data_IF_874230583287
#
_entry.id   IF_874230583287
#
_cell.length_a   1.000
_cell.length_b   1.000
_cell.length_c   1.000
_cell.angle_alpha   90.00
_cell.angle_beta   90.00
_cell.angle_gamma   90.00
#
_symmetry.space_group_name_H-M   'P 1'
#
loop_
_entity.id
_entity.type
_entity.pdbx_description
1 polymer ?
#
# COMPACT_ATOMS: atom_id res chain seq x y z
N UNK A 1 18.02 20.03 -5.55
CA UNK A 1 16.94 19.04 -6.30
C UNK A 1 15.47 18.47 -5.42
N UNK A 2 14.67 18.91 -5.41
CA UNK A 2 13.33 18.69 -4.53
C UNK A 2 13.06 17.33 -4.58
N UNK A 3 13.70 16.41 -4.05
CA UNK A 3 13.90 14.85 -3.91
C UNK A 3 12.03 14.48 -3.75
N UNK A 4 11.85 13.77 -4.21
CA UNK A 4 10.58 13.17 -4.52
C UNK A 4 9.57 12.65 -3.39
N UNK A 5 8.76 13.27 -3.22
CA UNK A 5 7.90 12.95 -1.61
C UNK A 5 6.27 13.08 -1.68
N UNK A 6 6.02 12.62 -0.99
CA UNK A 6 4.39 12.23 -0.45
C UNK A 6 3.95 13.24 0.76
N UNK A 7 3.55 14.34 0.69
CA UNK A 7 2.60 14.82 2.10
C UNK A 7 1.49 13.79 2.35
N UNK A 8 1.45 13.36 3.77
CA UNK A 8 0.19 12.78 4.16
C UNK A 8 0.07 13.62 5.56
N UNK A 9 -0.82 13.76 5.89
CA UNK A 9 -1.31 14.15 6.79
C UNK A 9 -1.61 12.90 7.90
N UNK A 10 -1.38 13.32 9.64
CA UNK A 10 -0.97 12.38 10.35
C UNK A 10 -2.18 11.34 10.38
N UNK A 11 -3.52 11.24 10.03
CA UNK A 11 -4.50 10.39 9.57
C UNK A 11 -3.84 9.40 8.31
N UNK A 12 -3.76 9.92 7.28
CA UNK A 12 -3.03 9.19 6.47
C UNK A 12 -2.06 8.49 6.46
N UNK A 13 -1.09 8.87 7.01
CA UNK A 13 0.26 8.54 7.57
C UNK A 13 0.10 7.16 8.28
N UNK A 14 -0.73 7.06 9.37
CA UNK A 14 -1.45 6.66 9.86
C UNK A 14 -1.94 5.59 9.32
N UNK A 15 -2.98 5.49 8.55
CA UNK A 15 -3.57 4.62 7.26
C UNK A 15 -2.68 3.84 6.49
N UNK A 16 -1.57 4.80 5.82
CA UNK A 16 -0.31 4.34 5.10
C UNK A 16 0.34 3.25 5.84
N UNK A 17 0.46 3.32 7.08
CA UNK A 17 1.20 2.29 8.05
C UNK A 17 0.14 1.11 7.93
N UNK A 18 -1.06 1.34 8.20
CA UNK A 18 -1.68 0.14 8.63
C UNK A 18 -1.71 -0.81 6.71
N UNK A 19 -2.18 -0.24 6.05
CA UNK A 19 -2.19 -0.98 4.63
C UNK A 19 -0.45 -1.21 4.08
N UNK A 20 0.61 -0.96 4.68
CA UNK A 20 1.94 -1.80 4.60
C UNK A 20 2.14 -2.66 5.16
N UNK A 21 1.24 -3.02 6.66
CA UNK A 21 1.47 -3.86 7.30
C UNK A 21 0.70 -4.74 6.67
N UNK A 22 -1.04 -4.92 6.27
CA UNK A 22 -1.95 -5.68 5.49
C UNK A 22 -0.67 -6.14 3.96
N UNK A 23 -0.19 -5.50 3.26
CA UNK A 23 -0.03 -5.35 1.82
C UNK A 23 1.45 -6.83 2.46
N UNK A 24 2.09 -6.73 3.02
CA UNK A 24 3.47 -7.77 3.09
C UNK A 24 3.28 -8.81 3.99
N UNK A 25 2.33 -9.29 5.17
CA UNK A 25 1.89 -10.06 6.25
C UNK A 25 2.45 -9.80 7.28
N UNK A 26 2.72 -10.77 8.14
CA UNK A 26 3.04 -10.39 9.37
C UNK A 26 4.73 -10.10 9.52
N UNK A 27 5.54 -9.18 10.33
CA UNK A 27 6.69 -8.95 10.11
C UNK A 27 7.12 -8.60 11.23
N UNK A 28 7.83 -9.72 12.45
CA UNK A 28 7.72 -9.86 13.81
C UNK A 28 8.83 -8.74 14.20
N UNK A 29 9.94 -8.85 13.39
CA UNK A 29 11.28 -8.20 13.61
C UNK A 29 10.92 -6.59 14.04
N UNK A 30 10.28 -6.28 12.60
CA UNK A 30 9.66 -4.69 12.75
C UNK A 30 8.51 -4.45 13.92
N UNK A 31 7.30 -4.96 13.90
CA UNK A 31 6.67 -5.10 15.44
C UNK A 31 7.20 -4.75 16.27
N UNK A 32 8.23 -5.73 17.34
CA UNK A 32 9.18 -5.67 17.90
C UNK A 32 10.13 -3.97 18.42
N UNK A 33 10.36 -3.56 17.02
CA UNK A 33 10.97 -2.32 17.20
C UNK A 33 10.11 -1.00 17.15
N UNK A 34 8.97 -1.83 16.85
CA UNK A 34 7.61 -0.21 16.61
C UNK A 34 7.39 -0.64 18.19
N UNK A 35 7.02 -1.61 18.46
CA UNK A 35 6.31 -1.88 20.14
C UNK A 35 7.53 -1.59 21.16
N UNK A 36 8.49 -1.72 21.07
CA UNK A 36 9.52 -0.86 21.71
C UNK A 36 9.34 0.77 21.90
N UNK A 37 9.34 1.00 20.21
CA UNK A 37 9.65 2.55 20.12
C UNK A 37 8.38 3.52 20.63
N UNK A 38 7.00 2.83 20.67
CA UNK A 38 5.85 3.37 20.43
C UNK A 38 5.28 3.53 22.13
N UNK A 39 5.53 1.90 22.65
CA UNK A 39 4.72 1.79 24.46
C UNK A 39 6.54 1.70 25.26
N UNK A 40 7.54 1.34 24.51
CA UNK A 40 8.27 1.20 25.52
C UNK A 40 8.25 0.06 26.54
N UNK A 41 8.50 0.54 27.71
CA UNK A 41 8.53 -1.11 28.66
C UNK A 41 6.98 -1.28 28.89
N UNK A 42 5.96 -0.49 28.79
CA UNK A 42 4.79 -0.56 28.99
C UNK A 42 4.31 -2.13 28.47
N UNK A 43 4.46 -2.05 27.58
CA UNK A 43 4.39 -3.71 26.49
C UNK A 43 5.47 -4.58 26.87
N UNK A 44 5.63 -6.02 27.39
CA UNK A 44 6.44 -7.02 27.11
C UNK A 44 5.52 -7.63 26.23
N UNK A 45 7.15 -8.10 25.37
CA UNK A 45 6.40 -8.96 23.95
C UNK A 45 8.02 -9.87 24.28
N UNK A 46 7.80 -11.01 23.52
CA UNK A 46 8.70 -12.14 23.49
C UNK A 46 8.53 -12.82 21.79
N UNK A 47 10.09 -13.15 21.35
CA UNK A 47 9.96 -13.52 20.34
C UNK A 47 10.36 -15.29 20.27
N UNK A 48 10.08 -15.94 19.37
CA UNK A 48 10.35 -17.28 19.65
C UNK A 48 10.96 -18.02 17.87
N UNK A 49 12.15 -18.29 18.09
CA UNK A 49 12.73 -18.61 17.41
C UNK A 49 12.37 -19.07 16.25
N UNK A 50 12.20 -19.27 14.52
CA UNK A 50 11.71 -19.93 14.01
C UNK A 50 10.36 -19.70 13.58
N UNK A 51 9.56 -18.62 14.16
CA UNK A 51 8.21 -18.27 14.09
C UNK A 51 7.62 -17.07 13.84
N UNK A 52 6.78 -17.42 13.04
CA UNK A 52 6.47 -15.82 12.37
C UNK A 52 4.93 -14.79 13.23
N UNK A 53 5.15 -15.29 14.42
CA UNK A 53 4.68 -14.40 15.17
C UNK A 53 5.19 -13.95 16.82
N UNK A 54 4.37 -13.47 18.06
CA UNK A 54 4.84 -12.74 18.67
C UNK A 54 4.21 -13.26 20.21
N UNK A 55 4.54 -13.28 21.58
CA UNK A 55 3.96 -13.62 22.58
C UNK A 55 3.88 -11.78 22.95
N UNK A 56 2.98 -11.66 23.06
CA UNK A 56 2.68 -10.29 24.05
C UNK A 56 1.78 -10.48 25.44
N UNK A 57 2.42 -8.96 26.10
CA UNK A 57 1.27 -8.95 27.22
C UNK A 57 1.35 -7.46 27.43
N UNK A 58 -0.17 -6.82 28.02
CA UNK A 58 -0.08 -5.55 28.53
C UNK A 58 -0.57 -5.19 29.87
N UNK A 59 0.76 -4.68 29.97
CA UNK A 59 0.71 -4.52 31.23
C UNK A 59 1.13 -5.47 32.64
N UNK A 60 0.54 -6.11 33.31
CA UNK A 60 0.23 -7.67 34.46
C UNK A 60 -0.32 -8.68 32.96
N UNK A 61 -0.89 -8.18 32.46
CA UNK A 61 -1.60 -9.52 31.81
C UNK A 61 -0.83 -10.42 31.03
N UNK A 62 -1.80 -12.22 30.99
CA UNK A 62 -0.83 -12.82 30.82
C UNK A 62 -0.63 -13.14 29.40
N UNK A 63 0.46 -13.30 28.88
CA UNK A 63 0.92 -13.29 26.98
C UNK A 63 0.42 -13.87 26.28
N UNK A 64 -0.27 -13.79 25.60
CA UNK A 64 -0.70 -14.33 24.44
C UNK A 64 0.40 -14.60 23.22
N UNK A 65 -0.18 -15.69 22.70
CA UNK A 65 0.37 -15.74 21.21
C UNK A 65 -0.22 -15.17 20.41
N UNK A 66 -0.11 -14.27 19.13
CA UNK A 66 -0.77 -13.44 18.25
C UNK A 66 0.26 -13.69 17.13
N UNK A 67 0.23 -14.86 15.52
CA UNK A 67 0.63 -14.48 14.45
C UNK A 67 -0.50 -14.52 13.46
N UNK A 68 0.35 -14.31 12.39
CA UNK A 68 -0.05 -13.98 11.01
C UNK A 68 -1.15 -12.43 10.76
N UNK A 69 -2.63 -12.68 10.22
CA UNK A 69 -3.46 -11.76 10.55
C UNK A 69 -4.14 -11.00 12.09
N UNK A 70 -3.78 -11.97 12.64
CA UNK A 70 -4.12 -11.75 14.13
C UNK A 70 -3.46 -10.62 14.56
N UNK A 71 -1.65 -10.97 14.45
CA UNK A 71 -1.27 -9.92 14.94
C UNK A 71 -0.84 -8.52 13.78
N UNK A 72 -1.33 -8.65 12.89
CA UNK A 72 -1.54 -7.42 11.81
C UNK A 72 -2.72 -6.38 12.79
N UNK A 73 -3.74 -7.02 12.72
CA UNK A 73 -4.68 -6.71 13.32
C UNK A 73 -4.56 -5.96 14.94
N UNK A 74 -4.29 -6.90 15.70
CA UNK A 74 -3.21 -6.58 17.36
C UNK A 74 -2.68 -5.02 16.87
N UNK A 75 -1.31 -4.81 16.15
CA UNK A 75 -0.48 -3.74 15.59
C UNK A 75 -1.12 -2.77 14.64
N UNK A 76 -2.61 -3.04 13.87
CA UNK A 76 -3.19 -1.97 13.51
C UNK A 76 -4.07 -1.17 14.21
N UNK A 77 -4.71 -1.81 15.25
CA UNK A 77 -5.38 -1.22 16.55
C UNK A 77 -4.61 -0.83 17.87
N UNK A 78 -3.27 -0.87 18.18
CA UNK A 78 -2.79 -0.32 19.20
C UNK A 78 -1.94 0.51 18.66
N UNK A 79 -1.50 0.98 17.54
CA UNK A 79 -0.73 2.14 16.82
C UNK A 79 -2.06 3.33 15.96
N UNK A 80 -3.46 2.77 16.31
CA UNK A 80 -4.85 3.66 15.88
C UNK A 80 -5.02 4.09 17.22
N UNK A 81 -4.94 3.60 17.95
CA UNK A 81 -5.52 4.45 19.87
C UNK A 81 -4.06 4.88 20.39
N UNK A 82 -3.14 4.88 19.64
CA UNK A 82 -1.87 5.62 20.30
C UNK A 82 -1.70 6.66 19.71
N UNK A 83 -1.75 8.10 20.37
CA UNK A 83 -2.24 9.76 20.15
C UNK A 83 -0.27 9.78 20.02
N UNK A 84 -0.07 9.59 18.69
CA UNK A 84 1.66 9.84 18.22
C UNK A 84 2.15 11.48 18.23
N UNK A 85 2.75 11.94 18.95
CA UNK A 85 3.42 13.42 18.48
C UNK A 85 4.21 13.38 16.98
N UNK A 86 3.93 13.86 16.14
CA UNK A 86 4.51 14.29 14.79
C UNK A 86 5.99 13.65 14.68
N UNK A 87 6.72 13.58 15.55
CA UNK A 87 8.10 13.05 15.74
C UNK A 87 8.15 11.63 15.97
N UNK A 88 7.58 11.19 16.38
CA UNK A 88 6.93 9.43 17.29
C UNK A 88 5.97 8.89 15.32
N UNK A 89 5.27 9.92 15.16
CA UNK A 89 5.06 9.13 13.70
C UNK A 89 5.75 9.02 12.88
N UNK A 90 6.79 10.25 12.28
CA UNK A 90 7.82 10.55 11.66
C UNK A 90 8.53 8.94 11.73
N UNK A 91 9.26 9.03 12.97
CA UNK A 91 9.44 7.74 13.29
C UNK A 91 9.23 6.69 13.15
N UNK A 92 7.76 6.14 13.22
CA UNK A 92 7.13 5.32 12.32
C UNK A 92 7.37 4.73 10.87
N UNK A 93 6.98 5.84 10.71
CA UNK A 93 6.70 5.86 9.00
C UNK A 93 7.84 5.65 8.70
N UNK A 94 9.19 6.30 9.38
CA UNK A 94 10.46 5.81 8.87
C UNK A 94 10.75 4.03 8.67
N UNK A 95 11.15 3.34 10.03
CA UNK A 95 10.93 2.12 10.28
C UNK A 95 9.64 1.42 9.34
N UNK A 96 8.17 1.56 9.10
CA UNK A 96 8.02 0.94 8.28
C UNK A 96 8.11 1.49 6.88
N UNK A 97 8.30 2.34 6.26
CA UNK A 97 8.53 2.39 4.55
C UNK A 97 9.80 2.65 4.48
N UNK A 98 10.81 2.66 5.35
CA UNK A 98 11.82 2.13 4.94
C UNK A 98 12.83 3.53 4.21
N UNK A 99 12.07 4.40 4.37
CA UNK A 99 12.62 5.82 3.92
C UNK A 99 12.43 6.87 4.36
N UNK A 100 13.31 8.27 4.65
CA UNK A 100 13.07 9.19 4.24
C UNK A 100 12.21 10.24 5.17
N UNK A 101 11.74 10.18 6.72
CA UNK A 101 9.97 10.60 6.54
C UNK A 101 10.17 11.85 7.68
N UNK A 102 9.89 12.99 7.62
CA UNK A 102 9.73 14.22 8.93
C UNK A 102 8.49 14.88 8.87
N UNK A 103 8.40 15.12 9.85
CA UNK A 103 7.26 16.11 10.29
C UNK A 103 7.26 17.25 9.17
N UNK A 104 6.01 17.89 8.72
CA UNK A 104 5.54 18.71 8.00
C UNK A 104 4.15 19.43 8.02
N UNK A 105 4.25 20.77 8.28
CA UNK A 105 3.28 21.41 8.03
C UNK A 105 2.43 21.59 6.41
N UNK A 106 1.32 20.99 5.91
CA UNK A 106 0.76 21.07 4.64
C UNK A 106 1.09 22.76 4.41
N UNK A 107 1.87 23.32 4.23
CA UNK A 107 1.95 24.47 2.76
C UNK A 107 0.65 25.77 2.76
N UNK A 108 -0.64 25.09 2.41
CA UNK A 108 -1.28 25.59 1.97
C UNK A 108 -2.49 25.52 3.24
N UNK A 109 -2.52 24.61 4.31
CA UNK A 109 -4.02 24.15 4.92
C UNK A 109 -3.07 24.33 6.62
N UNK A 110 -1.94 24.27 6.69
CA UNK A 110 -1.52 24.49 7.74
C UNK A 110 -1.67 23.43 9.05
N UNK A 111 -2.05 21.95 7.62
CA UNK A 111 -2.51 21.12 8.64
C UNK A 111 -1.18 20.24 9.20
N UNK A 112 -0.73 19.81 10.34
CA UNK A 112 0.36 18.91 10.26
C UNK A 112 0.82 17.37 9.68
N UNK A 113 1.97 17.18 9.09
CA UNK A 113 1.19 15.75 8.85
C UNK A 113 2.97 15.34 8.61
N UNK A 114 3.24 14.63 7.17
CA UNK A 114 4.46 13.40 7.75
C UNK A 114 5.20 13.47 6.04
N UNK A 115 5.86 14.21 5.70
CA UNK A 115 6.89 14.58 4.53
C UNK A 115 7.64 12.94 3.91
N UNK A 116 6.73 12.02 3.59
CA UNK A 116 7.38 11.20 2.96
C UNK A 116 8.76 11.25 1.47
N UNK A 117 9.97 10.87 1.20
CA UNK A 117 10.21 10.54 0.52
C UNK A 117 10.48 9.28 -0.19
N UNK A 118 10.26 9.40 -1.55
CA UNK A 118 9.08 8.18 -2.08
C UNK A 118 11.05 7.21 -3.03
N UNK A 119 11.88 8.02 -3.03
CA UNK A 119 13.15 7.41 -3.53
C UNK A 119 12.92 6.43 -4.94
N UNK A 120 12.15 7.41 -5.79
CA UNK A 120 11.90 7.27 -7.24
C UNK A 120 12.13 7.36 -7.59
N UNK A 121 13.10 8.63 -7.99
CA UNK A 121 14.22 9.53 -9.06
C UNK A 121 14.73 8.44 -9.76
N UNK A 122 14.69 7.08 -9.65
CA UNK A 122 15.86 6.07 -10.55
C UNK A 122 15.03 4.87 -10.72
N UNK A 123 13.48 5.32 -10.40
CA UNK A 123 12.73 4.19 -10.82
C UNK A 123 12.52 3.95 -12.87
N UNK A 124 12.54 3.00 -13.05
CA UNK A 124 11.99 3.00 -14.45
C UNK A 124 11.33 1.43 -14.98
N UNK A 125 9.91 1.93 -15.30
CA UNK A 125 9.42 1.01 -15.51
C UNK A 125 9.79 -0.06 -16.93
N UNK A 126 10.18 -1.61 -16.09
CA UNK A 126 10.87 -2.04 -18.05
C UNK A 126 9.89 -3.10 -18.53
N UNK A 127 8.86 -2.54 -18.31
CA UNK A 127 7.64 -3.38 -18.79
C UNK A 127 7.87 -4.90 -18.85
N UNK A 128 8.14 -5.37 -17.83
CA UNK A 128 8.63 -6.79 -17.59
C UNK A 128 7.08 -7.50 -17.18
N UNK A 129 6.00 -6.23 -17.28
CA UNK A 129 4.40 -7.58 -17.00
C UNK A 129 4.33 -7.84 -15.36
N UNK A 130 5.54 -7.86 -14.22
CA UNK A 130 5.35 -8.53 -13.13
C UNK A 130 3.67 -8.12 -12.61
N UNK A 131 3.96 -6.62 -11.87
CA UNK A 131 3.52 -6.16 -11.34
C UNK A 131 1.74 -5.91 -11.75
N UNK A 132 2.01 -6.16 -13.42
CA UNK A 132 0.18 -6.15 -13.72
C UNK A 132 0.06 -7.35 -13.93
N UNK A 133 0.63 -8.48 -13.69
CA UNK A 133 0.19 -10.26 -13.36
C UNK A 133 -0.10 -10.62 -12.38
N UNK A 134 0.86 -9.91 -11.22
CA UNK A 134 0.86 -10.40 -9.54
C UNK A 134 0.15 -9.42 -8.93
N UNK A 135 -0.20 -7.98 -9.20
CA UNK A 135 -0.69 -7.04 -8.22
C UNK A 135 -2.14 -7.92 -8.04
N UNK A 136 -2.76 -7.32 -6.92
CA UNK A 136 -4.02 -7.49 -6.22
C UNK A 136 -4.56 -5.94 -6.68
N UNK A 137 -5.18 -5.73 -7.87
CA UNK A 137 -5.60 -4.67 -8.25
C UNK A 137 -6.82 -4.17 -8.19
N UNK A 138 -7.56 -5.28 -7.82
CA UNK A 138 -9.15 -5.84 -7.64
C UNK A 138 -9.99 -4.69 -7.64
N UNK A 139 -9.79 -4.00 -6.23
CA UNK A 139 -10.87 -2.84 -5.67
C UNK A 139 -9.83 -1.33 -5.46
N UNK A 140 -9.11 -1.73 -6.35
CA UNK A 140 -7.99 -0.13 -6.89
C UNK A 140 -8.43 0.43 -7.87
N UNK A 141 -9.69 0.82 -8.44
CA UNK A 141 -10.25 1.79 -8.98
C UNK A 141 -11.39 2.46 -7.94
N UNK A 142 -10.84 4.19 -8.40
CA UNK A 142 -11.65 4.65 -7.53
C UNK A 142 -12.62 5.21 -8.48
N UNK A 143 -13.69 5.94 -7.86
CA UNK A 143 -15.14 6.83 -8.56
C UNK A 143 -14.53 7.84 -9.24
N UNK A 144 -13.59 8.28 -9.16
CA UNK A 144 -12.59 9.26 -10.41
C UNK A 144 -11.98 8.95 -11.08
N UNK A 145 -11.53 7.85 -11.13
CA UNK A 145 -10.88 6.90 -12.37
C UNK A 145 -12.08 6.48 -13.48
N UNK A 146 -12.73 5.76 -12.71
CA UNK A 146 -14.48 5.35 -13.81
C UNK A 146 -14.93 7.03 -14.27
N UNK A 147 -14.88 8.40 -13.51
CA UNK A 147 -15.42 9.57 -14.21
C UNK A 147 -14.66 10.09 -15.40
N UNK A 148 -13.58 9.91 -15.21
CA UNK A 148 -12.56 10.16 -16.16
C UNK A 148 -12.66 9.31 -17.31
N UNK A 149 -12.47 7.90 -17.17
CA UNK A 149 -12.99 7.05 -18.13
C UNK A 149 -14.29 6.84 -18.99
N UNK A 150 -14.86 7.85 -18.60
CA UNK A 150 -16.33 8.20 -18.98
C UNK A 150 -16.37 9.44 -19.89
N UNK A 151 -15.66 10.70 -19.77
CA UNK A 151 -14.96 11.52 -19.83
C UNK A 151 -14.12 11.31 -21.29
N UNK A 152 -13.49 10.41 -21.24
CA UNK A 152 -12.58 10.35 -22.19
C UNK A 152 -13.11 8.84 -23.45
N UNK A 153 -14.70 9.24 -23.11
CA UNK A 153 -15.25 8.25 -23.93
C UNK A 153 -14.56 6.17 -23.83
N UNK A 154 -13.87 6.02 -22.65
CA UNK A 154 -13.48 4.53 -23.27
C UNK A 154 -14.84 3.76 -22.99
N UNK A 155 -15.42 2.96 -23.04
CA UNK A 155 -16.39 2.68 -22.95
C UNK A 155 -15.95 1.34 -23.22
N UNK A 156 -14.97 0.96 -23.88
CA UNK A 156 -14.58 -0.39 -23.90
C UNK A 156 -13.68 -1.09 -23.11
N UNK A 157 -13.28 -0.25 -21.46
CA UNK A 157 -12.53 0.03 -20.55
C UNK A 157 -14.06 -0.19 -19.76
N UNK A 158 -14.70 0.88 -19.64
CA UNK A 158 -15.81 0.77 -18.55
C UNK A 158 -17.00 -0.67 -18.48
N UNK A 159 -16.82 -1.61 -20.05
CA UNK A 159 -17.32 -2.79 -20.05
C UNK A 159 -16.53 -3.77 -18.93
N UNK A 160 -15.40 -3.80 -18.63
CA UNK A 160 -14.58 -4.48 -17.56
C UNK A 160 -14.69 -4.00 -16.11
N UNK A 161 -15.33 -2.74 -15.57
CA UNK A 161 -15.44 -2.48 -14.41
C UNK A 161 -16.95 -2.89 -13.87
N UNK A 162 -17.29 -3.58 -13.06
CA UNK A 162 -17.23 -4.18 -12.14
C UNK A 162 -18.29 -2.97 -11.33
N UNK A 163 -19.59 -2.63 -10.91
CA UNK A 163 -20.43 -1.70 -9.79
C UNK A 163 -20.92 -2.31 -8.71
N UNK A 164 -20.80 -2.31 -7.53
CA UNK A 164 -21.70 -2.85 -6.75
C UNK A 164 -22.38 -2.13 -5.65
N UNK A 165 -23.14 -1.81 -5.24
CA UNK A 165 -23.70 -1.44 -4.11
C UNK A 165 -23.42 -1.65 -2.82
N UNK A 166 -23.05 -1.25 -2.04
CA UNK A 166 -22.50 -1.62 -0.11
C UNK A 166 -23.93 -1.66 0.52
N UNK A 167 -24.08 -2.14 1.60
CA UNK A 167 -25.35 -2.08 2.33
C UNK A 167 -25.43 -0.76 3.01
N UNK A 168 -24.85 0.02 2.70
CA UNK A 168 -24.69 1.38 3.11
C UNK A 168 -24.89 2.75 1.69
N UNK A 169 -25.62 1.88 0.79
CA UNK A 169 -25.64 2.91 -0.62
C UNK A 169 -24.48 3.29 -1.36
N UNK A 170 -23.25 2.92 -0.51
CA UNK A 170 -21.99 3.29 -1.75
C UNK A 170 -22.04 2.47 -2.30
N UNK A 171 -21.17 3.26 -3.53
CA UNK A 171 -21.05 2.81 -4.62
C UNK A 171 -19.46 2.12 -5.48
N UNK A 172 -19.09 0.93 -5.19
CA UNK A 172 -17.98 0.30 -4.72
C UNK A 172 -17.61 -0.04 -6.45
N UNK A 173 -16.49 0.34 -6.87
CA UNK A 173 -16.10 -0.29 -8.37
C UNK A 173 -14.91 -1.03 -8.49
N UNK A 174 -15.13 -2.52 -8.80
CA UNK A 174 -14.15 -3.27 -9.16
C UNK A 174 -13.46 -3.48 -10.33
N UNK A 175 -12.18 -4.00 -10.54
CA UNK A 175 -11.62 -4.00 -12.04
C UNK A 175 -10.81 -5.38 -12.15
N UNK A 176 -10.16 -6.35 -12.97
CA UNK A 176 -11.03 -6.11 -14.38
C UNK A 176 -12.23 -7.34 -14.17
N UNK A 177 -13.47 -7.31 -14.14
CA UNK A 177 -14.28 -8.16 -14.11
C UNK A 177 -14.57 -8.27 -15.43
N UNK A 178 -15.00 -9.54 -15.60
CA UNK A 178 -14.97 -10.27 -17.00
C UNK A 178 -16.19 -9.74 -18.00
N UNK A 179 -16.63 -8.91 -18.86
CA UNK A 179 -17.99 -8.48 -19.24
C UNK A 179 -19.06 -9.93 -19.56
N UNK A 180 -19.99 -9.36 -19.01
CA UNK A 180 -21.45 -10.32 -19.04
C UNK A 180 -21.28 -11.14 -17.94
N UNK A 181 -20.34 -10.84 -17.15
CA UNK A 181 -20.07 -12.17 -16.22
C UNK A 181 -19.76 -10.99 -14.22
N UNK A 182 -19.63 -11.75 -12.99
CA UNK A 182 -19.14 -11.47 -11.85
C UNK A 182 -17.91 -11.78 -11.51
N UNK A 183 -17.33 -12.50 -12.04
CA UNK A 183 -16.01 -13.15 -12.31
C UNK A 183 -14.73 -12.37 -12.64
N UNK A 184 -14.01 -11.87 -11.99
CA UNK A 184 -12.38 -11.47 -12.24
C UNK A 184 -11.67 -12.36 -13.03
N UNK A 185 -11.70 -11.11 -13.89
CA UNK A 185 -10.42 -11.60 -15.02
C UNK A 185 -9.31 -12.22 -14.36
N UNK A 186 -8.63 -13.37 -15.06
CA UNK A 186 -7.55 -14.23 -14.26
C UNK A 186 -6.10 -13.04 -14.96
N UNK A 187 -6.29 -12.51 -15.56
CA UNK A 187 -5.19 -11.59 -16.38
C UNK A 187 -6.09 -10.08 -16.53
N UNK A 188 -5.26 -9.00 -16.48
CA UNK A 188 -5.47 -8.13 -16.94
C UNK A 188 -5.51 -7.47 -18.41
N UNK A 189 -7.17 -7.88 -19.09
CA UNK A 189 -7.36 -7.85 -20.44
C UNK A 189 -6.69 -6.49 -21.37
N UNK A 190 -6.02 -5.55 -20.67
CA UNK A 190 -5.21 -4.52 -21.31
C UNK A 190 -3.68 -5.00 -21.38
N UNK A 191 -3.32 -5.87 -20.93
CA UNK A 191 -2.02 -6.25 -21.09
C UNK A 191 -2.07 -7.40 -22.37
N UNK A 192 -0.75 -6.51 -22.86
CA UNK A 192 -0.74 -7.33 -24.10
C UNK A 192 0.56 -8.02 -24.54
N UNK A 193 0.83 -9.11 -24.92
CA UNK A 193 2.54 -9.21 -25.26
C UNK A 193 3.39 -8.20 -26.18
N UNK A 194 4.37 -7.97 -25.69
CA UNK A 194 5.04 -6.43 -26.50
C UNK A 194 6.54 -7.40 -27.67
N UNK A 195 6.93 -6.28 -28.07
CA UNK A 195 7.91 -6.57 -29.37
C UNK A 195 8.68 -8.00 -29.00
N UNK A 196 9.37 -7.94 -28.00
CA UNK A 196 9.84 -9.30 -27.37
C UNK A 196 9.13 -10.27 -25.81
N UNK A 197 9.48 -11.58 -26.22
CA UNK A 197 8.52 -12.13 -25.25
C UNK A 197 8.77 -11.57 -23.97
N UNK A 198 9.75 -11.01 -23.75
CA UNK A 198 9.38 -10.77 -21.86
C UNK A 198 9.02 -9.00 -21.57
N UNK A 199 8.58 -8.32 -22.87
CA UNK A 199 8.31 -7.42 -23.03
C UNK A 199 6.95 -7.44 -22.72
N UNK A 200 6.26 -6.56 -22.11
CA UNK A 200 4.84 -6.36 -22.34
C UNK A 200 3.99 -4.80 -21.93
N UNK A 201 2.99 -4.82 -22.98
CA UNK A 201 2.73 -3.44 -23.30
C UNK A 201 1.15 -3.36 -22.33
N UNK A 202 0.81 -2.15 -22.06
CA UNK A 202 -0.76 -1.74 -21.47
C UNK A 202 -1.13 -0.89 -22.75
N UNK A 203 -1.66 -1.29 -23.22
CA UNK A 203 -3.09 -0.78 -24.11
C UNK A 203 -3.89 0.45 -23.59
N UNK A 204 -3.71 0.36 -22.14
CA UNK A 204 -4.55 1.75 -21.84
C UNK A 204 -3.65 2.75 -21.15
N UNK A 205 -2.38 2.91 -21.52
CA UNK A 205 -1.10 3.60 -20.93
C UNK A 205 -1.40 4.68 -20.49
N UNK A 206 -2.39 4.90 -21.29
CA UNK A 206 -2.83 6.97 -20.99
C UNK A 206 -4.00 6.84 -20.30
N UNK A 207 -4.63 6.15 -20.30
CA UNK A 207 -5.58 6.21 -19.28
C UNK A 207 -5.66 5.38 -17.90
N UNK A 208 -4.85 4.58 -17.22
CA UNK A 208 -4.79 3.60 -16.32
C UNK A 208 -5.30 4.29 -15.16
N UNK A 209 -6.11 3.43 -14.76
CA UNK A 209 -6.44 3.71 -13.74
C UNK A 209 -5.78 4.23 -12.32
N UNK A 210 -5.69 5.13 -11.41
CA UNK A 210 -4.94 5.45 -10.31
C UNK A 210 -4.07 4.06 -9.62
N UNK A 211 -4.73 3.40 -9.49
CA UNK A 211 -3.62 2.18 -8.62
C UNK A 211 -2.60 1.49 -9.71
N UNK A 212 -2.87 1.34 -11.03
CA UNK A 212 -1.94 1.03 -12.22
C UNK A 212 -0.78 2.51 -12.53
N UNK A 213 -1.34 3.65 -12.40
CA UNK A 213 -0.41 4.82 -12.75
C UNK A 213 0.56 4.72 -11.94
N UNK A 214 0.32 4.85 -10.40
CA UNK A 214 0.58 5.63 -9.05
C UNK A 214 1.59 4.13 -8.78
N UNK A 215 1.73 2.97 -9.50
CA UNK A 215 2.68 1.71 -8.89
C UNK A 215 3.96 1.82 -9.66
N UNK A 216 5.36 1.86 -8.88
CA UNK A 216 4.84 1.68 -7.58
C UNK A 216 4.99 2.78 -6.99
N UNK A 217 4.71 3.02 -5.60
CA UNK A 217 4.41 4.11 -4.73
C UNK A 217 6.01 4.67 -4.12
N UNK A 218 6.64 3.37 -4.07
CA UNK A 218 7.47 3.78 -3.27
C UNK A 218 9.02 2.94 -3.44
N UNK A 219 10.27 3.01 -3.43
CA UNK A 219 11.14 1.92 -3.71
C UNK A 219 10.67 0.69 -2.85
N UNK A 220 10.79 0.88 -1.84
CA UNK A 220 10.02 -0.36 -0.66
C UNK A 220 9.10 -1.06 -1.76
N UNK A 221 8.07 -0.25 -2.11
CA UNK A 221 6.57 -1.21 -2.43
C UNK A 221 7.33 -1.68 -3.75
N UNK A 222 8.52 -1.38 -4.57
CA UNK A 222 8.85 -2.22 -6.06
C UNK A 222 9.80 -3.08 -5.23
N UNK A 223 10.93 -3.22 -4.27
CA UNK A 223 11.51 -4.34 -3.82
C UNK A 223 10.55 -5.60 -3.39
N UNK A 224 9.38 -4.71 -2.55
CA UNK A 224 9.02 -5.74 -1.83
C UNK A 224 8.01 -6.77 -2.72
N UNK A 225 7.84 -6.01 -3.95
CA UNK A 225 6.79 -6.96 -4.81
C UNK A 225 7.74 -7.50 -6.22
N UNK A 226 8.86 -7.44 -5.72
CA UNK A 226 9.77 -8.05 -7.00
C UNK A 226 10.35 -6.91 -8.24
N UNK A 227 10.13 -5.63 -8.23
CA UNK A 227 9.98 -5.25 -9.71
C UNK A 227 11.13 -4.49 -9.85
N UNK A 228 11.64 -5.34 -11.00
CA UNK A 228 12.80 -4.80 -11.80
C UNK A 228 13.77 -3.57 -11.92
N UNK A 229 12.18 -2.53 -11.57
CA UNK A 229 12.44 -1.20 -12.06
C UNK A 229 13.43 -0.36 -11.13
N UNK A 230 13.97 -1.13 -10.43
CA UNK A 230 15.40 0.13 -9.64
C UNK A 230 17.01 -0.34 -10.17
N UNK A 231 17.01 -1.82 -10.55
CA UNK A 231 17.96 -2.77 -11.13
C UNK A 231 18.68 -1.56 -12.20
N UNK A 232 20.12 -1.00 -11.87
CA UNK A 232 20.65 -0.35 -12.48
C UNK A 232 21.27 -1.19 -13.51
N UNK A 233 21.28 -0.32 -14.98
CA UNK A 233 21.49 -1.03 -15.92
C UNK A 233 23.54 -1.29 -16.04
#
# INVERSE_FOLDING_TARGET
MTREGIFLTSQEALRAVRLDFRGYGAQPMLFCEILRMVFGPDRLYQREPGKEGLWIAEGLQRMRWLEGSELIEYMCTILNEAELPPDRLAALCRLVFQAPCRPEDHSETGRAGIRVQTDMEAFACRQCGQCCRSLAYHDGITAQDVAKLKECGRLDILEWVGQTQTAEGQTVYRIWITPGSNQFAVLCPFLKSGPSPERWLCSIHDVKPTICRNYPVSRKHALMTGCPGFDTI
#
